data_IF_049902569330
#
_entry.id   IF_049902569330
#
_cell.length_a   1.000
_cell.length_b   1.000
_cell.length_c   1.000
_cell.angle_alpha   90.00
_cell.angle_beta   90.00
_cell.angle_gamma   90.00
#
_symmetry.space_group_name_H-M   'P 1'
#
loop_
_entity.id
_entity.type
_entity.pdbx_description
1 polymer ?
#
# COMPACT_ATOMS: atom_id res chain seq x y z
N UNK A 1 1.65 1.84 -12.88
CA UNK A 1 2.97 1.92 -13.18
C UNK A 1 3.58 2.05 -11.48
N UNK A 2 3.72 1.20 -10.88
CA UNK A 2 4.36 1.38 -9.65
C UNK A 2 5.76 0.64 -9.32
N UNK A 3 6.79 0.95 -8.58
CA UNK A 3 8.00 0.32 -8.33
C UNK A 3 8.28 0.46 -6.86
N UNK A 4 8.98 -0.93 -6.22
CA UNK A 4 9.04 -0.92 -4.77
C UNK A 4 10.41 -0.96 -4.52
N UNK A 5 11.61 0.30 -4.72
CA UNK A 5 12.68 -0.19 -4.65
C UNK A 5 13.00 -0.33 -2.97
N UNK A 6 14.18 -1.34 -2.92
CA UNK A 6 14.63 -1.75 -2.12
C UNK A 6 15.95 -0.89 -1.72
N UNK A 7 16.33 -0.86 0.00
CA UNK A 7 16.95 0.35 0.03
C UNK A 7 18.16 -0.20 -0.36
N UNK A 8 18.96 -0.94 -0.92
CA UNK A 8 20.05 -0.94 -1.46
C UNK A 8 19.70 -0.19 -2.98
N UNK A 9 18.83 -0.33 -3.74
CA UNK A 9 18.86 0.00 -5.06
C UNK A 9 18.73 1.86 -4.74
N UNK A 10 17.64 2.12 -3.91
CA UNK A 10 18.14 3.67 -3.55
C UNK A 10 19.17 4.31 -3.33
N UNK A 11 19.74 3.57 -2.34
CA UNK A 11 21.41 4.07 -2.36
C UNK A 11 22.43 4.24 -3.20
N UNK A 12 22.27 2.64 -4.48
CA UNK A 12 23.23 2.70 -5.13
C UNK A 12 22.54 3.93 -6.46
N UNK A 13 21.33 4.48 -6.46
CA UNK A 13 20.99 5.39 -7.38
C UNK A 13 21.66 6.57 -6.89
N UNK A 14 21.28 7.34 -5.72
CA UNK A 14 22.28 8.57 -5.06
C UNK A 14 23.39 8.12 -5.11
N UNK A 15 23.61 7.30 -4.51
CA UNK A 15 25.30 7.50 -4.77
C UNK A 15 26.14 7.39 -6.70
N UNK A 16 25.31 6.91 -7.33
CA UNK A 16 25.49 6.75 -8.67
C UNK A 16 25.37 8.00 -9.36
N UNK A 17 24.30 8.97 -8.99
CA UNK A 17 24.08 10.48 -9.31
C UNK A 17 24.93 11.09 -8.74
N UNK A 18 25.44 11.06 -7.51
CA UNK A 18 26.25 11.98 -6.94
C UNK A 18 25.89 13.41 -6.64
N UNK A 19 24.70 14.37 -6.69
CA UNK A 19 24.77 15.29 -6.23
C UNK A 19 24.48 15.53 -4.41
N UNK A 20 23.86 14.28 -3.96
CA UNK A 20 23.65 14.34 -2.26
C UNK A 20 24.43 13.09 -1.50
N UNK A 21 24.86 13.63 -0.42
CA UNK A 21 25.40 13.11 0.63
C UNK A 21 24.15 12.19 1.43
N UNK A 22 24.13 11.13 1.81
CA UNK A 22 23.09 10.26 2.89
C UNK A 22 23.45 10.40 3.78
N UNK A 23 22.74 11.27 4.91
CA UNK A 23 22.72 11.15 6.22
C UNK A 23 22.40 9.95 7.16
N UNK A 24 20.79 9.63 6.21
CA UNK A 24 20.66 9.01 7.45
C UNK A 24 19.25 8.01 6.74
N UNK A 25 18.85 6.62 6.86
CA UNK A 25 17.91 5.78 6.13
C UNK A 25 17.54 5.06 6.97
N UNK A 26 16.14 5.08 7.49
CA UNK A 26 15.19 4.45 8.02
C UNK A 26 13.84 3.43 7.44
N UNK A 27 13.84 2.42 7.61
CA UNK A 27 13.09 1.52 7.54
C UNK A 27 11.42 1.11 8.44
N UNK A 28 10.77 0.96 8.16
CA UNK A 28 9.56 0.84 8.76
C UNK A 28 8.38 0.62 8.50
N UNK A 29 7.82 -0.17 9.13
CA UNK A 29 6.30 -1.08 8.24
C UNK A 29 5.27 -0.06 9.26
N UNK A 30 4.61 0.67 8.11
CA UNK A 30 3.43 0.90 8.26
C UNK A 30 1.94 -0.09 7.78
N UNK A 31 1.05 -0.06 9.02
CA UNK A 31 -0.50 -1.17 8.92
C UNK A 31 -1.24 -0.59 8.43
N UNK A 32 -1.48 -1.25 6.98
CA UNK A 32 -2.63 -1.46 6.07
C UNK A 32 -4.09 -0.75 6.66
N UNK A 33 -4.35 -0.92 8.27
CA UNK A 33 -4.88 -0.73 9.56
C UNK A 33 -4.68 0.67 9.35
N UNK A 34 -3.83 1.66 9.55
CA UNK A 34 -4.02 2.93 10.19
C UNK A 34 -5.06 3.54 9.73
N UNK A 35 -5.35 4.21 10.63
CA UNK A 35 -7.06 4.58 10.79
C UNK A 35 -8.16 3.85 10.51
N UNK A 36 -8.44 2.46 10.79
CA UNK A 36 -9.54 2.01 10.86
C UNK A 36 -9.98 1.88 12.06
N UNK A 37 -11.06 2.33 12.41
CA UNK A 37 -12.10 2.45 13.55
C UNK A 37 -12.86 1.59 13.37
N UNK A 38 -12.74 0.17 14.61
CA UNK A 38 -13.82 -0.72 14.84
C UNK A 38 -14.92 -0.17 15.17
N UNK A 39 -16.03 -0.24 14.62
CA UNK A 39 -17.94 -0.23 14.78
C UNK A 39 -18.12 0.60 14.40
N UNK A 40 -17.38 1.91 13.75
CA UNK A 40 -17.59 3.02 12.87
C UNK A 40 -17.45 2.54 11.75
N UNK A 41 -16.49 1.90 11.23
CA UNK A 41 -16.48 1.27 9.76
C UNK A 41 -17.34 -0.02 8.81
N UNK A 42 -17.62 -0.98 10.91
CA UNK A 42 -18.42 -1.68 10.53
C UNK A 42 -19.76 -1.27 11.55
N UNK A 43 -20.47 -1.65 10.49
CA UNK A 43 -22.19 -1.87 10.96
C UNK A 43 -22.44 -3.23 11.56
N UNK A 44 -21.59 -3.78 12.26
CA UNK A 44 -22.35 -5.23 12.96
C UNK A 44 -20.63 -5.97 12.60
N UNK A 45 -20.73 -6.99 12.83
CA UNK A 45 -19.79 -8.34 13.07
C UNK A 45 -19.29 -8.79 11.23
N UNK A 46 -18.80 -8.16 10.63
CA UNK A 46 -18.72 -8.03 9.37
C UNK A 46 -17.11 -8.15 9.51
N UNK A 47 -16.87 -9.71 9.29
CA UNK A 47 -15.56 -10.36 8.74
C UNK A 47 -14.27 -9.51 8.05
N UNK A 48 -14.90 -8.92 6.99
CA UNK A 48 -14.47 -8.81 5.60
C UNK A 48 -14.06 -6.86 5.80
N UNK A 49 -14.83 -5.96 6.97
CA UNK A 49 -14.81 -4.80 7.12
C UNK A 49 -13.16 -4.08 6.63
N UNK A 50 -12.66 -5.15 7.81
CA UNK A 50 -10.88 -4.51 7.44
C UNK A 50 -10.39 -4.59 6.22
N UNK A 51 -10.87 -5.80 4.92
CA UNK A 51 -10.46 -5.80 3.66
C UNK A 51 -11.15 -4.85 3.04
N UNK A 52 -12.33 -4.53 2.91
CA UNK A 52 -13.17 -3.28 2.51
C UNK A 52 -12.40 -2.46 3.04
N UNK A 53 -12.04 -1.55 3.76
CA UNK A 53 -11.20 -0.75 4.10
C UNK A 53 -9.53 -0.30 3.48
N UNK A 54 -8.94 -1.62 3.47
CA UNK A 54 -7.80 -1.46 2.18
C UNK A 54 -7.81 -1.15 1.21
N UNK A 55 -8.97 -2.11 0.55
CA UNK A 55 -9.87 -2.22 -0.71
C UNK A 55 -10.02 -0.54 -1.00
N UNK A 56 -10.59 0.00 -0.37
CA UNK A 56 -11.34 1.31 -0.51
C UNK A 56 -9.87 1.98 -0.94
N UNK A 57 -8.84 1.87 -0.58
CA UNK A 57 -7.45 3.06 -0.41
C UNK A 57 -6.50 2.44 -1.78
N UNK A 58 -6.75 0.98 -1.90
CA UNK A 58 -5.98 0.39 -3.10
C UNK A 58 -7.39 1.05 -4.73
N UNK A 59 -8.33 1.33 -4.73
CA UNK A 59 -9.17 1.55 -5.52
C UNK A 59 -8.96 2.84 -5.68
N UNK A 60 -8.44 3.83 -4.85
CA UNK A 60 -8.82 5.17 -5.10
C UNK A 60 -7.10 5.39 -5.31
N UNK A 61 -6.40 4.85 -5.75
CA UNK A 61 -4.82 4.79 -6.29
C UNK A 61 -5.16 3.85 -8.13
N UNK A 62 -5.78 3.26 -7.69
CA UNK A 62 -5.73 2.29 -8.94
C UNK A 62 -6.69 2.31 -9.77
N UNK A 63 -8.17 2.84 -9.66
CA UNK A 63 -9.42 2.58 -10.41
C UNK A 63 -9.03 3.47 -11.82
N UNK A 64 -8.94 4.65 -11.81
CA UNK A 64 -8.38 5.27 -13.04
C UNK A 64 -7.66 4.52 -14.06
N UNK A 65 -7.01 3.86 -13.66
CA UNK A 65 -5.98 2.71 -14.76
C UNK A 65 -6.68 1.73 -15.04
N UNK A 66 -7.92 1.14 -14.10
CA UNK A 66 -8.31 -0.29 -14.27
C UNK A 66 -9.72 0.09 -15.27
N UNK A 67 -10.42 1.61 -15.04
CA UNK A 67 -11.54 2.00 -16.00
C UNK A 67 -11.01 2.36 -17.41
N UNK A 68 -9.60 2.26 -17.23
CA UNK A 68 -9.29 2.11 -18.92
C UNK A 68 -8.98 1.57 -19.68
N UNK A 69 -8.87 0.17 -18.95
CA UNK A 69 -8.51 -1.38 -19.41
C UNK A 69 -9.73 -1.69 -19.73
N UNK A 70 -10.90 -1.72 -17.93
CA UNK A 70 -12.04 -2.99 -18.48
C UNK A 70 -13.22 -1.86 -18.07
N UNK A 71 -14.75 -2.49 -18.53
CA UNK A 71 -15.20 -2.06 -17.97
C UNK A 71 -15.79 -1.86 -16.54
N UNK A 72 -16.98 -1.18 -15.98
CA UNK A 72 -17.21 -0.62 -14.57
C UNK A 72 -17.21 -1.85 -13.90
N UNK A 73 -18.31 -2.87 -14.87
CA UNK A 73 -18.37 -4.39 -13.62
C UNK A 73 -17.19 -5.09 -13.16
N UNK A 74 -16.58 -5.07 -14.36
CA UNK A 74 -15.38 -6.03 -14.27
C UNK A 74 -14.19 -5.59 -12.84
N UNK A 75 -14.27 -3.95 -13.12
CA UNK A 75 -13.24 -3.60 -11.91
C UNK A 75 -14.06 -3.44 -10.49
N UNK A 76 -15.67 -3.56 -10.77
CA UNK A 76 -16.07 -3.67 -9.17
C UNK A 76 -15.54 -5.32 -8.89
N UNK A 77 -15.49 -5.99 -9.69
CA UNK A 77 -15.27 -7.55 -9.13
C UNK A 77 -14.01 -7.56 -9.07
N UNK A 78 -13.49 -6.73 -9.77
CA UNK A 78 -11.77 -6.98 -9.28
C UNK A 78 -11.64 -6.46 -7.83
N UNK A 79 -12.44 -5.38 -7.55
CA UNK A 79 -11.87 -4.82 -5.80
C UNK A 79 -13.11 -5.85 -5.04
N UNK A 80 -13.82 -6.16 -5.22
CA UNK A 80 -14.81 -7.49 -4.65
C UNK A 80 -13.68 -8.46 -4.41
N UNK A 81 -13.22 -9.20 -5.00
CA UNK A 81 -12.73 -10.41 -4.72
C UNK A 81 -11.45 -9.70 -4.16
N UNK A 82 -10.44 -8.40 -3.97
CA UNK A 82 -9.05 -7.88 -3.71
C UNK A 82 -9.77 -7.60 -2.11
N UNK A 83 -10.58 -7.50 -1.69
CA UNK A 83 -11.38 -7.29 -0.24
C UNK A 83 -11.13 -8.62 0.03
N UNK A 84 -11.85 -9.61 -0.29
CA UNK A 84 -12.07 -10.83 0.31
C UNK A 84 -10.68 -11.42 0.64
N UNK A 85 -9.61 -11.49 -0.52
CA UNK A 85 -8.44 -12.08 -0.79
C UNK A 85 -7.87 -11.32 0.13
N UNK A 86 -7.64 -9.78 0.79
CA UNK A 86 -6.60 -9.64 1.32
C UNK A 86 -6.90 -9.64 2.72
N UNK A 87 -8.55 -9.77 3.32
CA UNK A 87 -8.88 -10.15 4.63
C UNK A 87 -8.46 -11.65 4.99
N UNK A 88 -8.71 -13.18 3.70
CA UNK A 88 -8.18 -14.08 4.11
C UNK A 88 -6.86 -14.61 4.29
N UNK A 89 -6.26 -13.57 3.49
CA UNK A 89 -5.09 -14.01 3.20
C UNK A 89 -3.98 -13.39 3.73
N UNK A 90 -4.07 -12.26 3.78
CA UNK A 90 -2.82 -11.16 4.64
C UNK A 90 -3.66 -10.35 6.25
N UNK A 91 -4.27 -10.16 6.35
CA UNK A 91 -5.05 -9.47 7.15
C UNK A 91 -4.93 -10.02 8.95
N UNK A 92 -5.93 -11.70 8.02
CA UNK A 92 -6.15 -12.62 9.32
C UNK A 92 -4.94 -13.42 9.64
N UNK A 93 -3.68 -13.04 8.85
CA UNK A 93 -2.33 -13.69 9.07
C UNK A 93 -1.21 -12.59 9.65
N UNK A 94 -1.86 -11.70 9.79
CA UNK A 94 -1.12 -10.85 10.72
C UNK A 94 -0.13 -9.93 9.86
N UNK A 95 -0.24 -9.64 8.31
CA UNK A 95 0.69 -9.58 7.40
C UNK A 95 0.49 -7.91 6.79
N UNK A 96 -0.30 -7.40 6.99
CA UNK A 96 -1.32 -6.09 6.63
C UNK A 96 -0.24 -4.55 6.56
N UNK A 97 0.98 -5.06 5.90
CA UNK A 97 1.99 -3.73 5.77
C UNK A 97 2.83 -3.04 5.35
N UNK A 98 2.90 -1.85 5.14
CA UNK A 98 3.44 -1.07 4.04
C UNK A 98 5.16 -1.31 4.09
N UNK A 99 5.76 -1.70 3.79
CA UNK A 99 7.43 -1.58 4.26
C UNK A 99 7.68 0.04 3.18
N UNK A 100 8.17 0.96 4.36
CA UNK A 100 8.33 2.11 3.85
C UNK A 100 9.73 2.90 4.21
N UNK A 101 10.38 3.58 3.51
CA UNK A 101 11.61 3.77 3.15
C UNK A 101 11.82 5.39 3.62
N UNK A 102 12.33 5.57 4.52
CA UNK A 102 12.91 7.32 4.73
C UNK A 102 14.53 7.92 4.36
N UNK A 103 14.69 8.87 3.70
CA UNK A 103 16.08 9.24 3.54
C UNK A 103 16.11 10.26 3.62
N UNK A 104 17.18 11.06 4.33
CA UNK A 104 17.46 11.97 4.79
C UNK A 104 19.05 12.44 4.08
N UNK A 105 18.63 13.61 3.03
CA UNK A 105 19.98 13.65 1.97
C UNK A 105 20.14 14.87 2.25
N UNK A 106 21.60 15.38 1.54
CA UNK A 106 22.11 16.57 1.91
C UNK A 106 22.90 16.93 0.59
N UNK A 107 22.21 18.36 0.12
CA UNK A 107 23.27 18.43 -1.19
C UNK A 107 24.82 18.51 -0.81
N UNK A 108 25.85 18.04 -1.45
CA UNK A 108 27.25 18.39 -1.69
C UNK A 108 27.59 20.17 -1.78
#
# INVERSE_FOLDING_TARGET
>A
PVYRASVDEVKQIVKREGSFDIQEVETFNVSWLVGFVDGVDNKGSDKYARGKYVTKHVRAVGESFLANLFDDATVDEIHRRFATKVTDEVLDKGRGAYASLLISLVKK
#
